data_IF_613238469165
#
_entry.id   IF_613238469165
#
_cell.length_a   1.000
_cell.length_b   1.000
_cell.length_c   1.000
_cell.angle_alpha   90.00
_cell.angle_beta   90.00
_cell.angle_gamma   90.00
#
_symmetry.space_group_name_H-M   'P 1'
#
loop_
_entity.id
_entity.type
_entity.pdbx_description
1 polymer ?
#
# COMPACT_ATOMS: atom_id res chain seq x y z
N UNK A 1 10.63 6.15 -6.75
CA UNK A 1 9.00 5.89 -6.97
C UNK A 1 9.04 6.13 -8.67
N UNK A 2 9.05 7.29 -9.23
CA UNK A 2 9.72 7.53 -10.60
C UNK A 2 9.97 6.01 -11.35
N UNK A 3 11.07 5.78 -11.07
CA UNK A 3 12.18 4.48 -11.99
C UNK A 3 11.10 3.31 -11.83
N UNK A 4 10.45 2.91 -10.58
CA UNK A 4 9.91 1.89 -10.60
C UNK A 4 8.30 2.05 -11.53
N UNK A 5 8.01 3.25 -11.33
CA UNK A 5 6.58 3.12 -12.24
C UNK A 5 6.63 2.88 -13.40
N UNK A 6 7.62 3.50 -14.22
CA UNK A 6 7.62 3.57 -15.58
C UNK A 6 8.24 1.90 -16.33
N UNK A 7 8.57 1.56 -15.72
CA UNK A 7 8.85 -0.14 -15.56
C UNK A 7 7.61 -0.93 -14.87
N UNK A 8 6.32 -0.41 -14.77
CA UNK A 8 5.17 -1.18 -14.54
C UNK A 8 4.49 -0.93 -15.05
N UNK A 9 3.34 -1.77 -14.82
CA UNK A 9 2.32 -1.79 -15.46
C UNK A 9 1.29 -0.71 -15.10
N UNK A 10 1.35 -0.02 -14.04
CA UNK A 10 0.88 1.14 -13.75
C UNK A 10 0.87 2.56 -14.87
N UNK A 11 2.76 2.28 -15.20
CA UNK A 11 3.21 3.63 -16.08
C UNK A 11 3.28 4.90 -15.03
N UNK A 12 4.15 5.79 -15.28
CA UNK A 12 4.03 7.65 -14.68
C UNK A 12 3.32 7.96 -15.38
N UNK A 13 2.08 8.70 -14.41
CA UNK A 13 1.09 9.88 -15.09
C UNK A 13 1.45 10.65 -13.88
N UNK A 14 2.02 12.02 -13.63
CA UNK A 14 2.35 12.81 -12.80
C UNK A 14 0.90 13.61 -12.50
N UNK A 15 -0.10 13.98 -13.34
CA UNK A 15 -1.19 14.78 -13.05
C UNK A 15 -2.52 13.84 -12.43
N UNK A 16 -2.54 12.37 -12.38
CA UNK A 16 -3.18 11.17 -11.82
C UNK A 16 -2.47 11.40 -10.40
N UNK A 17 -1.19 11.38 -10.98
CA UNK A 17 -0.51 11.08 -9.34
C UNK A 17 -0.78 12.27 -8.60
N UNK A 18 -0.76 13.25 -9.15
CA UNK A 18 -0.81 14.81 -8.02
C UNK A 18 -2.30 14.42 -7.84
N UNK A 19 -3.34 14.59 -8.67
CA UNK A 19 -4.07 14.33 -8.34
C UNK A 19 -4.48 13.29 -7.09
N UNK A 20 -4.54 12.20 -6.95
CA UNK A 20 -4.22 11.23 -5.92
C UNK A 20 -3.28 11.72 -4.95
N UNK A 21 -2.75 12.32 -4.72
CA UNK A 21 -1.89 12.45 -3.04
C UNK A 21 -2.64 13.67 -2.67
N UNK A 22 -2.97 14.70 -3.78
CA UNK A 22 -3.75 15.77 -2.86
C UNK A 22 -5.21 15.61 -3.31
N UNK A 23 -5.76 14.09 -3.09
CA UNK A 23 -7.42 14.06 -2.77
C UNK A 23 -7.81 14.60 -1.35
N UNK A 24 -9.28 15.27 -1.46
CA UNK A 24 -9.58 15.90 0.04
C UNK A 24 -9.43 14.61 0.98
N UNK A 25 -10.12 13.22 0.60
CA UNK A 25 -9.78 12.39 2.21
C UNK A 25 -8.14 11.71 2.14
N UNK A 26 -7.12 12.54 1.41
CA UNK A 26 -5.87 12.39 1.61
C UNK A 26 -5.20 12.60 3.26
N UNK A 27 -4.60 11.45 3.97
CA UNK A 27 -4.16 11.84 5.24
C UNK A 27 -2.33 11.92 4.99
N UNK A 28 -1.54 12.49 6.03
CA UNK A 28 -0.52 12.96 5.59
C UNK A 28 0.29 12.91 7.24
N UNK A 29 1.07 11.82 7.42
CA UNK A 29 2.25 11.72 8.36
C UNK A 29 3.56 12.23 7.70
N UNK A 30 4.30 13.52 8.08
CA UNK A 30 5.27 14.19 7.65
C UNK A 30 6.00 14.06 9.04
N UNK A 31 7.43 13.58 8.47
CA UNK A 31 8.47 13.96 9.21
C UNK A 31 9.64 14.38 8.53
N UNK A 32 9.46 15.68 9.70
CA UNK A 32 10.66 16.46 9.22
C UNK A 32 11.76 16.61 10.09
N UNK A 33 13.18 17.04 10.10
CA UNK A 33 14.09 17.56 10.43
C UNK A 33 13.94 18.51 11.15
N UNK A 34 14.27 18.43 12.48
CA UNK A 34 13.78 19.46 13.66
C UNK A 34 15.11 20.60 13.15
N UNK A 35 16.30 20.39 12.71
CA UNK A 35 17.15 21.22 12.12
C UNK A 35 16.80 22.56 11.19
N UNK A 36 16.25 21.98 9.73
CA UNK A 36 16.27 22.67 9.07
C UNK A 36 14.58 22.53 8.42
N UNK A 37 13.66 22.07 8.82
CA UNK A 37 12.24 22.01 8.25
C UNK A 37 12.23 20.81 7.42
N UNK A 38 12.90 20.47 6.64
CA UNK A 38 13.03 19.89 5.08
C UNK A 38 12.74 18.58 5.88
N UNK A 39 11.49 18.22 4.48
CA UNK A 39 10.95 16.97 4.76
C UNK A 39 11.63 15.76 4.57
N UNK A 40 12.01 14.91 6.06
CA UNK A 40 13.22 13.65 5.39
C UNK A 40 12.28 12.35 5.35
N UNK A 41 10.88 12.79 5.20
CA UNK A 41 10.05 11.47 4.57
C UNK A 41 8.51 11.95 4.98
N UNK A 42 7.84 11.02 4.28
CA UNK A 42 5.92 11.16 4.78
C UNK A 42 5.23 9.64 4.17
N UNK A 43 4.07 9.87 4.92
CA UNK A 43 3.35 8.72 4.80
C UNK A 43 2.11 9.47 4.49
N UNK A 44 1.29 8.87 3.00
CA UNK A 44 -0.03 9.21 2.73
C UNK A 44 -0.96 8.27 2.83
N UNK A 45 -2.12 8.29 3.45
CA UNK A 45 -2.77 7.15 3.58
C UNK A 45 -4.30 7.69 3.52
N UNK A 46 -5.28 6.93 3.78
CA UNK A 46 -6.82 6.80 3.62
C UNK A 46 -7.42 6.16 4.66
N UNK A 47 -8.30 6.67 4.89
CA UNK A 47 -9.21 5.20 5.55
C UNK A 47 -10.33 5.03 4.48
N UNK A 48 -10.59 3.46 4.42
CA UNK A 48 -11.32 3.17 2.98
C UNK A 48 -12.24 2.07 4.20
N UNK A 49 -13.48 1.60 3.46
CA UNK A 49 -14.12 0.32 3.65
C UNK A 49 -14.27 -0.89 2.57
N UNK A 50 -13.50 -1.58 2.78
CA UNK A 50 -13.48 -2.79 1.72
C UNK A 50 -13.43 -4.22 1.67
N UNK A 51 -14.60 -4.61 1.03
CA UNK A 51 -14.56 -6.46 1.84
C UNK A 51 -15.17 -6.17 2.95
N UNK A 52 -15.59 -5.30 3.30
CA UNK A 52 -16.28 -5.67 4.69
C UNK A 52 -15.32 -5.12 6.01
N UNK A 53 -14.20 -4.84 5.92
CA UNK A 53 -13.09 -3.98 6.96
C UNK A 53 -13.18 -2.89 6.70
N UNK A 54 -12.54 -2.40 8.21
CA UNK A 54 -12.29 -0.86 7.78
C UNK A 54 -10.91 -0.89 7.47
N UNK A 55 -10.31 -0.23 6.67
CA UNK A 55 -9.11 -0.09 6.31
C UNK A 55 -8.19 0.91 6.19
N UNK A 56 -7.18 0.95 7.04
CA UNK A 56 -6.11 2.46 6.85
C UNK A 56 -5.26 1.83 5.46
N UNK A 57 -5.37 2.51 4.44
CA UNK A 57 -4.98 2.08 3.30
C UNK A 57 -3.52 3.03 3.35
N UNK A 58 -2.64 2.39 3.25
CA UNK A 58 -1.29 3.11 2.83
C UNK A 58 -0.73 3.05 1.39
N UNK A 59 -1.25 4.27 0.78
CA UNK A 59 -0.72 4.91 -0.79
C UNK A 59 0.56 5.10 -0.76
N UNK A 60 1.42 5.64 0.18
CA UNK A 60 2.63 6.29 0.08
C UNK A 60 3.47 6.01 1.16
N UNK A 61 4.42 5.89 1.05
CA UNK A 61 5.34 5.71 2.13
C UNK A 61 6.51 6.02 1.88
N UNK A 62 7.16 7.11 1.70
CA UNK A 62 8.71 7.48 1.40
C UNK A 62 9.72 8.52 2.26
N UNK A 63 10.91 7.81 2.37
CA UNK A 63 11.57 8.16 3.15
C UNK A 63 12.78 9.44 2.31
N UNK A 64 13.32 10.06 2.31
CA UNK A 64 14.50 10.49 1.58
C UNK A 64 16.12 10.38 1.99
N UNK A 65 16.34 10.07 0.70
CA UNK A 65 17.34 9.17 0.71
C UNK A 65 18.85 9.44 1.96
N UNK A 66 18.79 10.80 1.82
CA UNK A 66 19.59 11.32 2.88
C UNK A 66 19.63 10.62 4.38
N UNK A 67 17.97 10.10 4.59
CA UNK A 67 17.52 10.21 5.75
C UNK A 67 17.00 8.14 5.88
N UNK A 68 17.33 7.39 5.08
CA UNK A 68 16.96 5.98 5.23
C UNK A 68 18.46 5.31 6.06
N UNK A 69 17.60 4.26 6.68
CA UNK A 69 18.21 2.90 7.51
C UNK A 69 18.30 4.09 9.19
N UNK A 70 17.44 4.56 9.09
CA UNK A 70 17.45 5.47 10.84
C UNK A 70 16.20 5.28 11.46
N UNK A 71 15.44 3.74 10.96
CA UNK A 71 14.60 3.59 11.53
C UNK A 71 13.01 4.42 11.47
N UNK A 72 12.81 5.62 10.53
CA UNK A 72 12.07 6.58 10.17
C UNK A 72 10.67 5.40 9.66
N UNK A 73 11.26 4.56 8.65
CA UNK A 73 9.83 3.86 7.53
C UNK A 73 9.05 3.01 8.65
N UNK A 74 10.05 1.76 9.48
CA UNK A 74 9.22 1.56 10.80
C UNK A 74 8.37 2.64 11.84
N UNK A 75 9.01 3.43 12.13
CA UNK A 75 8.49 4.80 12.83
C UNK A 75 7.01 5.10 12.19
N UNK A 76 7.00 5.39 11.21
CA UNK A 76 6.02 5.81 10.54
C UNK A 76 4.81 5.09 10.32
N UNK A 77 5.59 3.26 9.75
CA UNK A 77 4.71 2.24 10.24
C UNK A 77 3.65 1.80 11.66
N UNK A 78 4.90 1.84 12.35
CA UNK A 78 4.19 1.94 13.87
C UNK A 78 3.16 2.82 13.91
N UNK A 79 3.38 4.36 13.65
CA UNK A 79 2.53 5.52 13.68
C UNK A 79 1.17 5.15 12.88
N UNK A 80 0.82 4.19 11.97
CA UNK A 80 -0.33 3.71 11.21
C UNK A 80 -0.82 2.58 12.43
N UNK A 81 0.21 2.00 12.49
CA UNK A 81 -0.57 1.16 13.01
C UNK A 81 -1.10 1.57 14.89
N UNK A 82 -0.90 2.79 15.43
CA UNK A 82 -1.24 3.40 16.61
C UNK A 82 -2.35 4.27 15.90
N UNK A 83 -2.48 4.99 14.71
CA UNK A 83 -3.58 5.72 14.20
C UNK A 83 -5.01 4.27 14.09
N UNK A 84 -4.41 3.14 13.67
CA UNK A 84 -5.56 2.15 13.33
C UNK A 84 -5.92 1.86 14.40
N UNK A 85 -4.97 0.86 15.58
CA UNK A 85 -6.21 0.60 16.99
C UNK A 85 -6.57 2.21 17.71
N UNK A 86 -6.61 3.00 17.59
CA UNK A 86 -7.02 4.13 18.17
C UNK A 86 -8.47 4.67 17.21
N UNK A 87 -8.56 4.15 16.32
CA UNK A 87 -9.83 4.26 15.71
C UNK A 87 -10.49 3.10 15.25
N UNK A 88 -9.81 1.46 15.69
CA UNK A 88 -10.56 0.38 15.52
C UNK A 88 -10.32 0.10 13.92
N UNK A 89 -9.42 0.46 13.40
CA UNK A 89 -9.28 0.02 12.00
C UNK A 89 -8.86 -1.39 12.07
N UNK A 90 -9.69 -2.74 11.21
CA UNK A 90 -8.99 -3.85 11.26
C UNK A 90 -7.96 -4.35 10.55
N UNK A 91 -7.39 -3.48 9.56
CA UNK A 91 -6.26 -3.61 8.63
C UNK A 91 -5.75 -2.22 8.16
N UNK A 92 -3.98 -2.55 8.49
CA UNK A 92 -3.51 -0.97 7.69
C UNK A 92 -2.97 -2.47 6.37
N UNK A 93 -3.55 -1.70 5.10
CA UNK A 93 -3.18 -2.33 3.69
C UNK A 93 -2.35 -1.64 2.73
N UNK A 94 -1.50 -1.72 1.91
CA UNK A 94 -0.94 -1.11 0.93
C UNK A 94 -0.57 -1.99 -0.44
N UNK A 95 -0.30 -1.42 -1.44
CA UNK A 95 0.00 -2.30 -2.55
C UNK A 95 1.96 -1.92 -2.87
N UNK A 96 2.12 -2.77 -3.13
CA UNK A 96 4.02 -3.39 -3.65
C UNK A 96 4.49 -3.63 -4.79
N UNK A 97 4.99 -2.99 -5.59
CA UNK A 97 5.29 -3.45 -6.92
C UNK A 97 6.43 -4.66 -6.70
N UNK A 98 6.45 -5.64 -7.50
CA UNK A 98 7.09 -6.91 -7.22
C UNK A 98 8.72 -6.97 -7.37
N UNK A 99 8.72 -6.03 -8.15
CA UNK A 99 10.48 -4.83 -8.66
C UNK A 99 11.06 -4.55 -7.49
N UNK A 100 10.12 -3.60 -6.63
CA UNK A 100 10.34 -2.97 -5.51
C UNK A 100 11.25 -3.90 -4.22
N UNK A 101 12.08 -5.25 -4.28
CA UNK A 101 12.16 -5.66 -3.25
C UNK A 101 13.14 -5.67 -1.85
N UNK A 102 13.44 -4.13 -1.91
CA UNK A 102 13.96 -3.38 -0.95
C UNK A 102 12.27 -3.30 0.01
N UNK A 103 11.03 -2.61 -0.21
CA UNK A 103 10.32 -2.42 0.41
C UNK A 103 9.47 -3.84 0.63
N UNK A 104 9.44 -4.47 0.00
CA UNK A 104 8.65 -6.32 0.00
C UNK A 104 9.36 -6.52 1.33
N UNK A 105 10.91 -6.83 1.67
CA UNK A 105 11.70 -7.36 2.77
C UNK A 105 11.10 -6.37 3.62
N UNK A 106 11.16 -5.28 3.50
CA UNK A 106 10.71 -4.01 4.74
C UNK A 106 9.35 -4.40 4.90
N UNK A 107 8.44 -4.50 4.45
CA UNK A 107 6.82 -4.44 4.52
C UNK A 107 7.02 -5.59 5.48
N UNK A 108 7.35 -7.06 5.25
CA UNK A 108 7.80 -8.38 5.62
C UNK A 108 8.04 -8.66 7.13
N UNK A 109 8.82 -7.87 7.14
CA UNK A 109 9.89 -7.50 8.26
C UNK A 109 9.09 -6.44 9.46
N UNK A 110 8.38 -5.74 9.21
CA UNK A 110 6.94 -4.76 10.19
C UNK A 110 5.90 -6.04 10.41
N UNK A 111 5.99 -7.10 9.35
CA UNK A 111 4.58 -7.89 10.14
C UNK A 111 3.30 -7.87 9.05
N UNK A 112 3.62 -7.42 8.04
CA UNK A 112 2.82 -7.56 6.61
C UNK A 112 2.78 -8.67 6.02
N UNK A 113 1.73 -9.59 5.58
CA UNK A 113 1.34 -10.44 4.93
C UNK A 113 0.90 -10.25 3.59
N UNK A 114 0.50 -11.53 2.66
CA UNK A 114 -0.11 -11.20 1.71
C UNK A 114 -1.24 -10.72 1.72
N UNK A 115 -2.46 -10.08 1.34
CA UNK A 115 -3.75 -9.73 1.73
C UNK A 115 -4.37 -10.99 0.58
N UNK A 116 -5.40 -11.26 1.13
CA UNK A 116 -6.48 -12.54 0.32
C UNK A 116 -6.75 -11.71 -1.17
N UNK A 117 -6.88 -10.59 -0.99
CA UNK A 117 -7.56 -9.44 -2.29
C UNK A 117 -6.11 -9.55 -3.60
N UNK A 118 -4.85 -9.79 -3.09
CA UNK A 118 -3.97 -9.69 -4.03
C UNK A 118 -3.90 -10.23 -5.29
N UNK A 119 -3.81 -9.67 -6.50
CA UNK A 119 -4.46 -10.60 -7.37
C UNK A 119 -3.25 -12.13 -7.52
N UNK A 120 -3.83 -12.94 -8.48
CA UNK A 120 -3.04 -14.41 -8.22
C UNK A 120 -2.80 -14.97 -6.92
N UNK A 121 -4.15 -14.81 -6.03
CA UNK A 121 -4.16 -15.25 -4.44
C UNK A 121 -5.35 -15.68 -5.02
N UNK A 122 -5.97 -17.11 -5.32
CA UNK A 122 -6.96 -18.02 -5.63
C UNK A 122 -8.04 -17.47 -4.31
N UNK A 123 -8.64 -16.41 -4.58
CA UNK A 123 -9.80 -16.15 -3.57
C UNK A 123 -10.74 -17.39 -3.85
N UNK A 124 -11.13 -17.97 -2.26
CA UNK A 124 -12.41 -19.02 -2.00
C UNK A 124 -13.43 -18.02 -2.74
N UNK A 125 -14.19 -18.16 -3.49
CA UNK A 125 -15.29 -17.92 -4.29
C UNK A 125 -16.22 -18.16 -3.40
N UNK A 126 -16.82 -17.12 -3.42
CA UNK A 126 -18.31 -17.54 -2.70
C UNK A 126 -19.01 -18.55 -3.58
N UNK A 127 -19.23 -19.44 -3.26
CA UNK A 127 -20.03 -20.35 -4.40
C UNK A 127 -21.65 -19.88 -4.25
N UNK A 128 -22.09 -19.15 -4.85
CA UNK A 128 -23.06 -18.85 -5.72
C UNK A 128 -23.90 -19.92 -6.78
N UNK A 129 -23.75 -20.88 -6.27
CA UNK A 129 -24.32 -22.14 -7.53
C UNK A 129 -25.14 -21.06 -8.40
N UNK A 130 -24.85 -21.21 -10.14
CA UNK A 130 -25.77 -20.52 -11.22
C UNK A 130 -25.22 -20.55 -12.51
N UNK A 131 -25.14 -21.68 -12.94
CA UNK A 131 -24.66 -21.85 -14.26
C UNK A 131 -23.71 -21.90 -15.36
N UNK A 132 -23.51 -22.76 -15.76
CA UNK A 132 -22.74 -22.78 -16.61
C UNK A 132 -22.90 -22.09 -17.88
N UNK A 133 -21.50 -21.11 -18.09
CA UNK A 133 -21.64 -20.25 -19.45
C UNK A 133 -20.18 -20.00 -19.43
N UNK A 134 -19.46 -20.47 -20.75
CA UNK A 134 -18.06 -20.29 -21.24
C UNK A 134 -17.26 -19.40 -20.57
N UNK A 135 -16.13 -19.67 -19.88
CA UNK A 135 -15.73 -18.76 -19.36
C UNK A 135 -14.34 -18.96 -20.33
N UNK A 136 -13.77 -17.81 -21.27
CA UNK A 136 -12.66 -17.51 -21.92
C UNK A 136 -11.34 -17.69 -20.70
N UNK A 137 -10.46 -18.32 -21.03
CA UNK A 137 -9.61 -18.08 -19.96
C UNK A 137 -9.05 -16.95 -20.38
N UNK A 138 -9.22 -16.18 -19.69
CA UNK A 138 -8.39 -14.46 -19.49
C UNK A 138 -7.48 -14.88 -19.03
N UNK A 139 -6.25 -14.88 -19.88
CA UNK A 139 -4.93 -15.12 -19.86
C UNK A 139 -4.41 -14.24 -18.49
N UNK A 140 -4.74 -14.78 -17.09
CA UNK A 140 -3.74 -14.36 -16.15
C UNK A 140 -2.89 -13.54 -16.31
N UNK A 141 -2.92 -12.29 -16.47
CA UNK A 141 -1.80 -11.29 -16.89
C UNK A 141 -0.78 -11.24 -15.37
N UNK A 142 0.05 -11.99 -15.03
CA UNK A 142 0.74 -11.84 -13.61
C UNK A 142 1.03 -10.53 -12.95
N UNK A 143 -0.03 -10.37 -12.18
CA UNK A 143 0.26 -8.70 -12.00
C UNK A 143 1.72 -8.64 -11.25
N UNK A 144 2.55 -7.38 -11.71
CA UNK A 144 3.85 -7.14 -10.96
C UNK A 144 3.64 -6.04 -9.88
N UNK A 145 2.82 -6.77 -9.03
CA UNK A 145 2.36 -5.72 -8.15
C UNK A 145 2.29 -7.01 -6.86
N UNK A 146 1.95 -7.07 -5.42
CA UNK A 146 1.29 -7.64 -4.75
C UNK A 146 0.25 -6.39 -3.41
N UNK A 147 -1.08 -7.31 -3.26
CA UNK A 147 -0.88 -6.23 -2.14
C UNK A 147 -1.04 -7.06 -0.56
N UNK A 148 -0.61 -6.00 0.19
CA UNK A 148 -0.31 -6.70 1.55
C UNK A 148 -0.89 -5.90 2.60
N UNK A 149 -1.62 -6.80 3.81
CA UNK A 149 -1.95 -6.55 4.92
C UNK A 149 -1.42 -7.11 6.43
N UNK A 150 -1.71 -6.17 7.32
CA UNK A 150 -1.55 -6.06 8.70
C UNK A 150 -2.57 -5.57 9.54
N UNK A 151 -2.66 -6.28 10.70
CA UNK A 151 -4.07 -6.49 11.55
C UNK A 151 -3.77 -5.07 12.59
N UNK A 152 -4.15 -4.07 12.77
CA UNK A 152 -3.92 -2.74 13.71
C UNK A 152 -4.00 -3.67 15.16
#
# INVERSE_FOLDING_TARGET
MYELYIHSSFGWKPEEKKKELFDTLSRFILLSSGQTEEVAGFCMFRFEYENGDDILYCYELQISRSHKRRSLGRYMIDSLSAIGAALKMDKIMLTVLLANSEARGFYKAMGFTLDPTSPGVDGEADEEEGNESDTEEEEEQDADYEILSKSC
#
